data_IF_272165479508
#
_entry.id   IF_272165479508
#
_cell.length_a   1.000
_cell.length_b   1.000
_cell.length_c   1.000
_cell.angle_alpha   90.00
_cell.angle_beta   90.00
_cell.angle_gamma   90.00
#
_symmetry.space_group_name_H-M   'P 1'
#
loop_
_entity.id
_entity.type
_entity.pdbx_description
1 polymer ?
#
# COMPACT_ATOMS: atom_id res chain seq x y z
N UNK A 1 10.31 -2.30 -37.42
CA UNK A 1 10.04 -3.59 -37.56
C UNK A 1 10.32 -3.83 -36.00
N UNK A 2 8.79 -4.52 -35.22
CA UNK A 2 8.08 -4.09 -33.93
C UNK A 2 9.25 -5.87 -33.86
N UNK A 3 10.04 -5.74 -32.58
CA UNK A 3 10.32 -6.88 -31.60
C UNK A 3 9.32 -6.98 -30.31
N UNK A 4 8.14 -8.05 -31.04
CA UNK A 4 7.62 -8.36 -30.40
C UNK A 4 8.11 -10.18 -29.69
N UNK A 5 8.42 -10.29 -28.59
CA UNK A 5 8.89 -11.66 -28.19
C UNK A 5 9.95 -11.85 -26.94
N UNK A 6 10.74 -10.87 -26.32
CA UNK A 6 11.51 -11.54 -25.42
C UNK A 6 10.66 -11.01 -23.79
N UNK A 7 9.13 -10.68 -24.00
CA UNK A 7 8.59 -10.39 -22.42
C UNK A 7 7.65 -11.27 -21.84
N UNK A 8 7.66 -12.36 -23.03
CA UNK A 8 6.27 -13.77 -22.23
C UNK A 8 6.68 -14.82 -22.04
N UNK A 9 8.01 -15.02 -22.08
CA UNK A 9 9.01 -16.32 -21.62
C UNK A 9 9.75 -16.26 -20.30
N UNK A 10 8.81 -15.78 -19.48
CA UNK A 10 9.27 -15.74 -18.21
C UNK A 10 9.16 -17.38 -17.91
N UNK A 11 10.16 -18.28 -18.25
CA UNK A 11 10.45 -19.51 -17.85
C UNK A 11 10.53 -19.61 -16.14
N UNK A 12 9.05 -19.93 -15.75
CA UNK A 12 9.12 -20.70 -14.60
C UNK A 12 10.31 -21.40 -14.23
N UNK A 13 11.10 -21.01 -13.18
CA UNK A 13 12.03 -21.95 -12.74
C UNK A 13 11.83 -22.31 -11.69
N UNK A 14 10.53 -22.77 -11.79
CA UNK A 14 10.17 -23.96 -10.48
C UNK A 14 9.11 -25.21 -11.03
N UNK A 15 9.12 -26.18 -10.60
CA UNK A 15 7.46 -27.05 -10.48
C UNK A 15 6.67 -26.73 -10.83
N UNK A 16 5.37 -27.61 -11.62
CA UNK A 16 3.83 -26.94 -11.15
C UNK A 16 3.11 -27.11 -9.64
N UNK A 17 3.80 -28.48 -8.86
CA UNK A 17 3.55 -28.77 -7.90
C UNK A 17 4.45 -27.27 -6.55
N UNK A 18 5.39 -26.75 -7.44
CA UNK A 18 5.83 -25.84 -6.48
C UNK A 18 4.80 -24.32 -6.42
N UNK A 19 4.70 -24.44 -8.50
CA UNK A 19 3.33 -23.02 -8.26
C UNK A 19 2.32 -23.44 -7.64
N UNK A 20 1.54 -24.60 -7.48
CA UNK A 20 0.17 -24.91 -6.45
C UNK A 20 0.25 -24.07 -4.90
N UNK A 21 1.46 -24.82 -4.43
CA UNK A 21 1.96 -24.17 -3.11
C UNK A 21 1.92 -22.77 -3.44
N UNK A 22 2.68 -22.57 -3.89
CA UNK A 22 2.73 -20.43 -3.96
C UNK A 22 1.45 -20.33 -4.14
N UNK A 23 0.69 -20.63 -5.23
CA UNK A 23 -0.96 -20.33 -4.97
C UNK A 23 -1.63 -20.21 -4.32
N UNK A 24 -1.62 -21.20 -2.90
CA UNK A 24 -2.34 -21.26 -2.02
C UNK A 24 -1.85 -20.82 -0.81
N UNK A 25 -0.43 -20.36 -0.37
CA UNK A 25 0.28 -19.42 0.02
C UNK A 25 -0.51 -18.11 0.24
N UNK A 26 -0.73 -17.65 -1.35
CA UNK A 26 -1.05 -16.23 -1.60
C UNK A 26 -2.42 -16.14 -1.09
N UNK A 27 -3.32 -17.20 -1.59
CA UNK A 27 -4.64 -17.32 -1.33
C UNK A 27 -4.87 -17.81 0.42
N UNK A 28 -4.05 -18.08 0.95
CA UNK A 28 -4.35 -17.90 2.52
C UNK A 28 -3.52 -16.79 3.28
N UNK A 29 -2.40 -15.82 2.52
CA UNK A 29 -2.59 -14.94 2.84
C UNK A 29 -3.77 -13.43 2.76
N UNK A 30 -3.94 -13.58 1.66
CA UNK A 30 -4.93 -12.70 1.57
C UNK A 30 -6.50 -12.88 1.93
N UNK A 31 -6.55 -14.29 2.25
CA UNK A 31 -7.90 -14.69 3.16
C UNK A 31 -7.98 -14.64 4.56
N UNK A 32 -6.66 -14.58 5.34
CA UNK A 32 -6.28 -14.13 6.25
C UNK A 32 -6.08 -12.50 7.04
N UNK A 33 -6.00 -11.57 5.84
CA UNK A 33 -6.18 -10.61 5.79
C UNK A 33 -7.46 -10.07 5.77
N UNK A 34 -7.85 -10.00 4.70
CA UNK A 34 -9.43 -9.80 4.67
C UNK A 34 -10.34 -10.49 5.87
N UNK A 35 -10.10 -11.03 6.45
CA UNK A 35 -10.60 -11.68 7.53
C UNK A 35 -10.61 -10.89 8.95
N UNK A 36 -9.00 -10.36 8.99
CA UNK A 36 -8.69 -9.73 9.93
C UNK A 36 -9.49 -8.14 9.96
N UNK A 37 -9.05 -7.69 8.25
CA UNK A 37 -9.92 -6.44 8.38
C UNK A 37 -11.53 -6.28 8.48
N UNK A 38 -12.20 -7.37 8.11
CA UNK A 38 -13.50 -7.53 8.47
C UNK A 38 -13.89 -7.51 9.86
N UNK A 39 -13.08 -8.34 10.65
CA UNK A 39 -12.87 -8.32 12.47
C UNK A 39 -12.98 -7.34 13.24
N UNK A 40 -11.56 -6.43 12.63
CA UNK A 40 -11.68 -5.25 12.81
C UNK A 40 -13.01 -4.17 12.88
N UNK A 41 -13.24 -4.53 11.52
CA UNK A 41 -14.38 -3.51 11.69
C UNK A 41 -15.59 -3.81 12.06
N UNK A 42 -16.13 -5.15 12.25
CA UNK A 42 -17.13 -5.26 13.20
C UNK A 42 -17.31 -5.11 14.53
N UNK A 43 -15.55 -5.02 14.84
CA UNK A 43 -15.22 -4.39 16.72
C UNK A 43 -15.53 -3.75 16.97
N UNK A 44 -14.73 -2.58 15.75
CA UNK A 44 -15.36 -1.39 15.80
C UNK A 44 -17.00 -0.34 15.02
N UNK A 45 -18.06 -1.65 14.72
CA UNK A 45 -18.77 -0.95 14.33
C UNK A 45 -19.67 0.01 14.25
N UNK A 46 -19.83 0.73 15.37
CA UNK A 46 -20.46 1.88 16.25
C UNK A 46 -19.30 3.36 15.88
N UNK A 47 -17.89 2.94 15.69
CA UNK A 47 -17.37 3.77 15.04
C UNK A 47 -17.77 4.43 13.18
N UNK A 48 -17.48 2.87 12.76
CA UNK A 48 -17.61 2.75 11.17
C UNK A 48 -19.10 3.55 10.97
N UNK A 49 -20.06 2.92 11.69
CA UNK A 49 -21.17 3.78 11.39
C UNK A 49 -21.07 5.73 11.96
N UNK A 50 -20.40 5.82 12.85
CA UNK A 50 -20.17 7.27 12.90
C UNK A 50 -19.50 7.99 12.48
N UNK A 51 -18.37 7.41 11.88
CA UNK A 51 -18.16 7.96 10.31
C UNK A 51 -18.64 8.00 9.24
N UNK A 52 -19.82 7.13 8.81
CA UNK A 52 -20.57 7.52 7.77
C UNK A 52 -21.65 8.30 7.70
N UNK A 53 -21.74 8.59 9.01
CA UNK A 53 -22.75 9.48 9.63
C UNK A 53 -21.91 11.40 8.91
N UNK A 54 -20.95 11.13 9.82
CA UNK A 54 -20.44 11.93 9.47
C UNK A 54 -19.72 12.78 8.08
N UNK A 55 -19.49 11.41 7.58
CA UNK A 55 -19.10 11.77 5.75
C UNK A 55 -20.82 12.38 5.04
N UNK A 56 -21.52 12.15 5.51
CA UNK A 56 -23.34 12.19 5.12
C UNK A 56 -23.16 13.90 5.22
N UNK A 57 -22.90 14.37 6.05
CA UNK A 57 -22.91 15.84 6.48
C UNK A 57 -21.77 16.23 6.22
N UNK A 58 -20.36 16.11 6.16
CA UNK A 58 -19.34 16.90 5.78
C UNK A 58 -18.90 16.43 3.98
N UNK A 59 -19.38 15.63 3.54
CA UNK A 59 -18.91 15.12 2.38
C UNK A 59 -17.33 14.42 2.36
N UNK A 60 -16.63 14.95 3.19
CA UNK A 60 -15.11 14.79 2.79
C UNK A 60 -14.71 14.88 4.76
N UNK A 61 -13.68 14.06 5.07
CA UNK A 61 -13.18 14.09 6.27
C UNK A 61 -11.57 14.21 6.26
N UNK A 62 -10.81 14.86 7.03
CA UNK A 62 -9.36 14.81 7.13
C UNK A 62 -9.37 13.75 8.47
N UNK A 63 -7.40 13.80 8.30
CA UNK A 63 -7.01 12.93 9.17
C UNK A 63 -6.97 13.39 10.61
N UNK A 64 -7.16 14.13 11.14
CA UNK A 64 -7.39 14.67 12.48
C UNK A 64 -8.73 14.17 12.88
N UNK A 65 -10.06 14.41 12.07
CA UNK A 65 -11.16 14.19 12.17
C UNK A 65 -11.37 12.68 12.46
N UNK A 66 -10.81 11.64 11.27
CA UNK A 66 -10.76 10.38 11.61
C UNK A 66 -10.21 9.63 12.80
N UNK A 67 -9.31 10.62 12.82
CA UNK A 67 -8.38 10.28 14.49
C UNK A 67 -9.59 10.30 15.66
N UNK A 68 -10.21 11.45 15.49
CA UNK A 68 -11.17 11.78 16.78
C UNK A 68 -12.18 10.53 16.81
N UNK A 69 -12.77 10.47 15.62
CA UNK A 69 -13.97 9.41 15.48
C UNK A 69 -13.40 8.07 15.63
N UNK A 70 -12.16 7.42 15.55
CA UNK A 70 -11.99 6.15 15.63
C UNK A 70 -11.16 6.37 17.45
N UNK A 71 -11.06 7.45 18.17
CA UNK A 71 -10.56 7.42 19.64
C UNK A 71 -11.97 7.53 20.59
N UNK A 72 -13.19 8.23 19.65
CA UNK A 72 -14.52 8.41 20.26
C UNK A 72 -14.49 9.65 20.73
N UNK A 73 -13.93 10.71 20.23
CA UNK A 73 -13.85 11.95 20.37
C UNK A 73 -15.04 13.04 19.47
N UNK A 74 -16.02 13.71 20.11
CA UNK A 74 -16.75 14.65 19.49
C UNK A 74 -16.02 14.81 18.56
N UNK A 75 -16.42 15.49 16.96
CA UNK A 75 -16.12 16.38 15.68
C UNK A 75 -16.66 17.49 16.01
N UNK A 76 -15.68 18.85 16.24
CA UNK A 76 -15.98 20.33 16.49
C UNK A 76 -17.01 20.49 15.46
N UNK A 77 -17.85 21.35 15.55
CA UNK A 77 -18.53 22.10 14.77
C UNK A 77 -18.06 22.71 13.60
N UNK A 78 -19.06 22.99 12.66
CA UNK A 78 -18.55 22.63 11.17
C UNK A 78 -17.89 24.05 10.94
N UNK A 79 -16.40 24.21 11.14
CA UNK A 79 -15.94 25.53 10.38
C UNK A 79 -15.48 25.17 8.84
N UNK A 80 -15.88 26.69 8.28
CA UNK A 80 -15.94 26.23 7.25
C UNK A 80 -14.21 26.12 6.37
N UNK A 81 -14.35 25.21 6.03
CA UNK A 81 -13.32 24.39 5.03
C UNK A 81 -12.24 25.22 5.13
N UNK A 82 -11.37 26.42 5.85
CA UNK A 82 -9.73 26.84 5.70
C UNK A 82 -9.03 25.63 4.60
N UNK A 83 -8.94 26.63 3.45
CA UNK A 83 -7.98 26.33 2.51
C UNK A 83 -7.02 24.91 3.20
N UNK A 84 -6.27 24.18 2.62
CA UNK A 84 -5.04 23.89 3.08
C UNK A 84 -4.09 24.73 2.90
N UNK A 85 -3.86 25.25 3.94
CA UNK A 85 -2.50 26.44 4.37
C UNK A 85 -1.08 25.66 3.32
N UNK A 86 -0.46 25.50 1.91
CA UNK A 86 0.84 24.94 1.78
C UNK A 86 1.14 24.62 2.94
N UNK A 87 1.53 23.52 3.13
CA UNK A 87 2.87 23.13 4.73
C UNK A 87 3.43 23.58 3.66
N UNK A 88 4.13 24.98 4.77
CA UNK A 88 5.73 24.69 3.60
C UNK A 88 6.54 23.81 3.81
N UNK A 89 6.80 23.22 2.88
CA UNK A 89 7.99 21.82 3.37
C UNK A 89 9.37 22.71 4.01
N UNK A 90 9.70 21.82 5.02
CA UNK A 90 10.74 22.18 5.97
C UNK A 90 11.88 22.47 4.78
N UNK A 91 13.01 23.15 4.48
CA UNK A 91 13.49 23.11 3.70
C UNK A 91 14.16 22.03 3.45
N UNK A 92 14.13 21.45 2.49
CA UNK A 92 14.94 20.21 1.84
C UNK A 92 16.42 19.79 2.27
N UNK A 93 16.70 19.07 2.26
CA UNK A 93 17.62 18.29 3.30
C UNK A 93 18.71 18.44 1.72
N UNK A 94 20.05 18.84 1.60
CA UNK A 94 20.78 18.99 0.21
C UNK A 94 21.42 17.90 0.04
N UNK A 95 20.99 17.65 -1.50
CA UNK A 95 21.90 16.83 -1.92
C UNK A 95 22.51 15.56 -1.46
N UNK A 96 22.03 14.12 -1.17
CA UNK A 96 22.65 12.67 -2.00
C UNK A 96 23.99 12.68 -1.98
N UNK A 97 24.30 12.03 -0.61
CA UNK A 97 25.83 11.16 -0.40
C UNK A 97 24.95 9.68 -1.07
N UNK A 98 25.60 9.51 -2.46
CA UNK A 98 25.35 7.56 -2.53
C UNK A 98 25.51 6.62 -1.48
N UNK A 99 24.81 6.25 -1.13
CA UNK A 99 25.09 4.54 -0.47
C UNK A 99 25.55 4.12 -0.98
N UNK A 100 26.50 3.16 -0.28
CA UNK A 100 27.84 2.12 -1.01
C UNK A 100 26.70 1.30 -1.59
N UNK A 101 26.31 0.41 -2.67
CA UNK A 101 25.46 -0.48 -2.98
C UNK A 101 25.97 -1.95 -2.54
N UNK A 102 25.48 -2.58 -1.77
CA UNK A 102 25.89 -3.62 -0.65
C UNK A 102 25.87 -5.28 -1.96
N UNK A 103 25.21 -4.79 -2.94
CA UNK A 103 25.04 -6.14 -3.82
C UNK A 103 26.16 -6.08 -4.78
N UNK A 104 27.41 -7.52 -4.60
CA UNK A 104 27.97 -7.36 -5.83
C UNK A 104 27.64 -7.58 -7.01
N UNK A 105 27.96 -6.79 -8.18
CA UNK A 105 28.06 -7.19 -9.49
C UNK A 105 27.86 -8.33 -10.23
N UNK A 106 26.69 -9.37 -10.18
CA UNK A 106 27.05 -10.51 -11.06
C UNK A 106 27.66 -11.03 -12.53
N UNK A 107 29.02 -11.26 -12.24
CA UNK A 107 29.67 -11.47 -13.89
C UNK A 107 28.81 -11.99 -14.72
N UNK A 108 28.49 -11.42 -16.14
CA UNK A 108 27.82 -11.94 -16.82
C UNK A 108 28.88 -14.01 -17.45
N UNK A 109 27.78 -14.65 -17.15
CA UNK A 109 28.39 -15.57 -17.96
C UNK A 109 28.85 -16.01 -19.18
N UNK A 110 29.82 -16.34 -19.52
CA UNK A 110 30.63 -16.31 -21.08
C UNK A 110 29.51 -17.27 -21.88
N UNK A 111 29.28 -16.44 -22.48
CA UNK A 111 28.77 -16.88 -23.89
C UNK A 111 29.14 -18.02 -24.77
N UNK A 112 29.39 -19.38 -23.93
CA UNK A 112 30.18 -20.28 -24.98
C UNK A 112 29.74 -20.29 -26.66
N UNK A 113 30.62 -19.16 -27.68
CA UNK A 113 30.13 -19.44 -28.90
C UNK A 113 30.47 -21.06 -29.02
N UNK A 114 29.99 -22.03 -29.64
CA UNK A 114 30.08 -22.97 -30.85
C UNK A 114 28.74 -22.75 -31.52
#
# INVERSE_FOLDING_TARGET
>A
QIFLGREIAQHQDYSEDTALKIDHEVKRFVTEAYNRANEILMQHKPRLMEMADALLAHETLDAEQVRRIVAGEPLDEPTPATPPTPQVAPPAPKAKEPRPAIVPPIPPRPVTQE
#
